data_IF_227992433849
#
_entry.id   IF_227992433849
#
_cell.length_a   1.000
_cell.length_b   1.000
_cell.length_c   1.000
_cell.angle_alpha   90.00
_cell.angle_beta   90.00
_cell.angle_gamma   90.00
#
_symmetry.space_group_name_H-M   'P 1'
#
loop_
_entity.id
_entity.type
_entity.pdbx_description
1 polymer ?
#
# COMPACT_ATOMS: atom_id res chain seq x y z
N UNK A 1 11.50 -26.98 17.17
CA UNK A 1 11.23 -25.83 17.17
C UNK A 1 11.49 -25.10 15.76
N UNK A 2 10.67 -23.89 15.06
CA UNK A 2 10.88 -23.34 14.43
C UNK A 2 10.19 -21.82 14.60
N UNK A 3 11.13 -21.22 14.92
CA UNK A 3 10.98 -19.62 15.04
C UNK A 3 9.48 -19.14 14.20
N UNK A 4 9.00 -18.64 14.93
CA UNK A 4 7.76 -17.66 13.89
C UNK A 4 9.02 -16.49 13.62
N UNK A 5 8.94 -16.30 11.67
CA UNK A 5 8.72 -14.81 11.53
C UNK A 5 8.16 -13.57 12.43
N UNK A 6 8.77 -12.92 13.38
CA UNK A 6 8.02 -12.17 13.90
C UNK A 6 7.06 -10.98 13.09
N UNK A 7 5.36 -11.47 13.25
CA UNK A 7 4.89 -9.98 13.14
C UNK A 7 5.08 -8.97 13.37
N UNK A 8 4.32 -7.98 13.05
CA UNK A 8 5.16 -6.35 13.29
C UNK A 8 4.09 -6.63 14.86
N UNK A 9 4.82 -5.82 15.71
CA UNK A 9 4.73 -6.12 17.45
C UNK A 9 3.51 -5.71 17.59
N UNK A 10 2.83 -4.33 17.07
CA UNK A 10 1.75 -3.42 17.10
C UNK A 10 0.14 -4.54 16.89
N UNK A 11 1.03 -5.24 15.61
CA UNK A 11 -0.17 -6.06 15.39
C UNK A 11 -0.79 -6.90 16.45
N UNK A 12 0.36 -7.50 17.45
CA UNK A 12 0.54 -8.60 18.45
C UNK A 12 -0.83 -8.20 19.71
N UNK A 13 -0.80 -6.62 19.89
CA UNK A 13 -1.97 -6.21 20.73
C UNK A 13 -3.21 -6.59 21.15
N UNK A 14 -3.86 -7.15 19.71
CA UNK A 14 -5.19 -7.92 19.81
C UNK A 14 -5.35 -9.17 20.47
N UNK A 15 -3.77 -10.00 20.14
CA UNK A 15 -3.65 -11.54 20.00
C UNK A 15 -3.52 -11.79 21.88
N UNK A 16 -2.62 -10.58 22.04
CA UNK A 16 -2.56 -10.61 23.75
C UNK A 16 -3.82 -10.12 24.51
N UNK A 17 -4.42 -9.16 24.50
CA UNK A 17 -5.42 -8.95 24.69
C UNK A 17 -6.57 -9.66 25.14
N UNK A 18 -6.49 -10.88 23.87
CA UNK A 18 -7.54 -12.08 23.72
C UNK A 18 -6.69 -13.32 24.57
N UNK A 19 -5.87 -13.52 24.88
CA UNK A 19 -4.84 -14.53 25.51
C UNK A 19 -4.35 -15.50 24.68
N UNK A 20 -4.31 -15.22 23.42
CA UNK A 20 -4.41 -16.13 22.34
C UNK A 20 -2.78 -16.61 22.22
N UNK A 21 -1.71 -15.76 22.02
CA UNK A 21 -0.14 -15.79 22.21
C UNK A 21 0.08 -16.73 22.78
N UNK A 22 1.47 -17.83 22.61
CA UNK A 22 2.02 -18.52 23.74
C UNK A 22 3.24 -17.72 24.79
N UNK A 23 3.56 -18.12 25.70
CA UNK A 23 4.10 -17.48 26.61
C UNK A 23 5.88 -16.83 26.36
N UNK A 24 6.42 -17.36 25.05
CA UNK A 24 7.46 -17.03 24.50
C UNK A 24 7.11 -15.00 23.20
N UNK A 25 5.92 -15.57 22.69
CA UNK A 25 5.43 -14.58 22.00
C UNK A 25 4.68 -13.63 23.17
N UNK A 26 4.49 -13.75 24.27
CA UNK A 26 3.77 -13.02 24.94
C UNK A 26 4.92 -12.22 25.96
N UNK A 27 5.81 -13.11 26.22
CA UNK A 27 6.89 -12.63 27.11
C UNK A 27 7.57 -11.27 25.96
N UNK A 28 7.87 -11.77 24.43
CA UNK A 28 8.52 -10.40 23.82
C UNK A 28 7.59 -9.89 23.74
N UNK A 29 6.36 -9.48 23.47
CA UNK A 29 5.06 -8.38 23.61
C UNK A 29 5.47 -7.10 25.00
N UNK A 30 5.07 -8.20 26.00
CA UNK A 30 5.58 -7.41 27.07
C UNK A 30 6.59 -6.21 27.52
N UNK A 31 7.81 -6.84 26.74
CA UNK A 31 9.11 -6.11 26.65
C UNK A 31 9.05 -5.16 25.69
N UNK A 32 7.94 -4.88 24.84
CA UNK A 32 7.43 -3.98 23.73
C UNK A 32 6.85 -2.82 24.50
N UNK A 33 5.50 -3.53 25.01
CA UNK A 33 5.24 -3.05 25.73
C UNK A 33 5.16 -2.00 26.74
N UNK A 34 6.29 -1.91 27.37
CA UNK A 34 6.62 -1.61 28.68
C UNK A 34 7.82 -0.30 27.55
N UNK A 35 8.13 -0.27 26.02
CA UNK A 35 8.59 1.07 25.66
C UNK A 35 7.78 1.79 24.97
N UNK A 36 6.23 0.99 24.24
CA UNK A 36 5.16 1.66 23.11
C UNK A 36 4.01 1.95 24.14
N UNK A 37 3.99 3.39 24.10
CA UNK A 37 2.34 4.36 24.71
C UNK A 37 1.35 4.04 23.40
N UNK A 38 1.80 3.69 22.52
CA UNK A 38 0.46 3.46 21.62
C UNK A 38 -0.31 1.90 21.55
N UNK A 39 0.87 1.07 22.11
CA UNK A 39 0.63 -0.51 22.36
C UNK A 39 -0.31 -0.32 23.63
N UNK A 40 0.35 0.49 24.90
CA UNK A 40 -0.26 0.84 26.25
C UNK A 40 -1.79 0.96 26.03
N UNK A 41 -1.68 2.18 25.14
CA UNK A 41 -3.42 2.97 24.78
C UNK A 41 -4.05 1.41 24.52
N UNK A 42 -3.63 1.14 23.17
CA UNK A 42 -4.19 0.43 22.12
C UNK A 42 -4.67 -0.49 23.45
N UNK A 43 -4.03 -1.16 24.41
CA UNK A 43 -4.40 -2.31 25.17
C UNK A 43 -5.83 -2.06 26.33
N UNK A 44 -5.63 -0.37 26.26
CA UNK A 44 -6.28 -0.06 27.54
C UNK A 44 -7.62 0.09 26.83
N UNK A 45 -7.61 0.50 25.98
CA UNK A 45 -8.86 0.72 24.89
C UNK A 45 -9.61 -0.35 24.81
N UNK A 46 -8.54 -1.55 24.76
CA UNK A 46 -9.43 -3.07 24.50
C UNK A 46 -9.97 -3.50 25.87
N UNK A 47 -9.23 -3.36 26.81
CA UNK A 47 -9.63 -3.36 28.28
C UNK A 47 -11.17 -2.84 28.62
N UNK A 48 -11.12 -1.58 28.18
CA UNK A 48 -12.64 -0.60 28.01
C UNK A 48 -13.87 -1.89 27.27
N UNK A 49 -13.38 -2.59 26.79
CA UNK A 49 -14.23 -2.99 26.29
C UNK A 49 -15.18 -4.72 27.03
N UNK A 50 -13.69 -5.06 27.48
CA UNK A 50 -13.72 -6.10 28.24
C UNK A 50 -15.35 -6.32 29.32
N UNK A 51 -15.76 -5.33 29.95
CA UNK A 51 -17.35 -5.61 30.69
C UNK A 51 -18.46 -5.35 29.67
N UNK A 52 -18.23 -4.92 28.62
CA UNK A 52 -19.27 -4.89 27.72
C UNK A 52 -19.46 -6.42 27.00
N UNK A 53 -18.42 -6.90 26.61
CA UNK A 53 -18.08 -8.45 26.67
C UNK A 53 -18.77 -9.41 27.43
N UNK A 54 -18.15 -8.96 28.56
CA UNK A 54 -18.82 -10.40 29.64
C UNK A 54 -19.76 -10.00 30.38
N UNK A 55 -21.02 -8.98 29.53
CA UNK A 55 -22.30 -8.51 29.93
C UNK A 55 -22.68 -9.02 28.77
N UNK A 56 -22.46 -9.15 27.77
CA UNK A 56 -22.86 -10.17 26.24
C UNK A 56 -22.89 -11.90 26.95
N UNK A 57 -21.40 -11.69 27.58
CA UNK A 57 -21.40 -13.51 27.87
C UNK A 57 -22.88 -14.07 28.57
N UNK A 58 -23.21 -12.83 29.64
CA UNK A 58 -24.74 -13.42 30.49
C UNK A 58 -25.43 -13.20 29.82
N UNK A 59 -25.85 -13.06 28.33
CA UNK A 59 -26.90 -13.11 27.58
C UNK A 59 -27.07 -14.55 27.27
N UNK A 60 -28.66 -14.90 27.73
CA UNK A 60 -28.66 -16.52 27.00
C UNK A 60 -28.73 -16.84 25.79
N UNK A 61 -27.99 -17.45 25.17
CA UNK A 61 -28.11 -17.53 23.71
C UNK A 61 -26.88 -16.70 22.89
N UNK A 62 -26.46 -15.73 23.71
CA UNK A 62 -25.07 -14.81 22.72
C UNK A 62 -23.74 -15.72 22.95
N UNK A 63 -23.46 -16.27 23.97
CA UNK A 63 -22.03 -16.77 24.32
C UNK A 63 -21.67 -18.22 23.16
N UNK A 64 -22.81 -18.84 22.56
CA UNK A 64 -23.12 -19.86 22.47
C UNK A 64 -23.36 -20.28 21.00
N UNK A 65 -22.79 -20.15 19.92
CA UNK A 65 -23.37 -21.15 18.66
C UNK A 65 -23.94 -22.23 18.85
N UNK A 66 -24.51 -23.41 19.26
CA UNK A 66 -24.45 -24.94 18.95
C UNK A 66 -23.70 -24.90 17.62
N UNK A 67 -22.61 -26.27 17.78
CA UNK A 67 -21.77 -26.80 16.93
C UNK A 67 -21.54 -27.23 16.39
N UNK A 68 -22.46 -26.28 15.24
CA UNK A 68 -22.73 -27.11 14.18
C UNK A 68 -23.18 -25.42 13.18
N UNK A 69 -23.67 -25.16 13.94
CA UNK A 69 -24.73 -23.68 13.04
C UNK A 69 -23.68 -22.29 13.14
N UNK A 70 -22.49 -22.16 12.96
CA UNK A 70 -22.19 -20.82 12.65
C UNK A 70 -22.28 -20.53 10.72
N UNK A 71 -22.93 -19.61 10.77
CA UNK A 71 -23.32 -18.73 9.52
C UNK A 71 -22.35 -18.16 8.51
N UNK A 72 -21.08 -18.66 8.96
CA UNK A 72 -20.23 -18.84 8.47
C UNK A 72 -20.01 -19.61 7.22
N UNK A 73 -20.38 -19.45 5.81
CA UNK A 73 -20.21 -20.23 4.51
C UNK A 73 -18.91 -21.00 4.60
N UNK A 74 -18.96 -22.23 5.27
CA UNK A 74 -17.78 -23.30 5.43
C UNK A 74 -18.12 -23.76 3.94
N UNK A 75 -16.53 -23.62 3.37
CA UNK A 75 -16.34 -24.21 2.24
C UNK A 75 -16.40 -25.67 2.17
N UNK A 76 -17.25 -26.31 1.54
CA UNK A 76 -17.25 -27.99 1.35
C UNK A 76 -16.01 -28.64 1.70
N UNK A 77 -16.15 -29.48 1.83
CA UNK A 77 -14.25 -30.30 1.98
C UNK A 77 -13.46 -30.69 0.88
N UNK A 78 -14.09 -29.98 -0.36
CA UNK A 78 -13.55 -30.27 -1.33
C UNK A 78 -13.15 -28.51 -1.93
N UNK A 79 -13.46 -28.03 -1.93
CA UNK A 79 -13.28 -26.58 -1.95
C UNK A 79 -12.32 -26.09 -0.95
N UNK A 80 -12.38 -26.51 0.30
CA UNK A 80 -11.41 -26.34 1.85
C UNK A 80 -10.05 -26.91 1.19
N UNK A 81 -10.23 -28.45 0.85
CA UNK A 81 -9.16 -29.00 -0.13
C UNK A 81 -8.08 -27.99 -1.24
N UNK A 82 -8.99 -27.73 -2.37
CA UNK A 82 -9.09 -27.30 -3.66
C UNK A 82 -7.65 -25.86 -3.31
N UNK A 83 -8.40 -25.48 -2.08
CA UNK A 83 -7.71 -23.98 -1.49
C UNK A 83 -6.50 -24.68 -0.74
N UNK A 84 -6.59 -24.88 -0.58
CA UNK A 84 -5.41 -25.94 0.79
C UNK A 84 -4.07 -26.17 -0.54
N UNK A 85 -4.63 -27.53 -1.39
CA UNK A 85 -3.59 -27.49 -2.27
C UNK A 85 -3.00 -26.10 -3.36
N UNK A 86 -3.92 -25.45 -4.16
CA UNK A 86 -3.38 -24.46 -4.70
C UNK A 86 -2.56 -23.41 -3.93
N UNK A 87 -2.86 -23.16 -2.50
CA UNK A 87 -1.67 -22.72 -1.80
C UNK A 87 -0.18 -23.23 -1.48
N UNK A 88 -0.80 -25.11 -1.64
CA UNK A 88 0.82 -25.79 -1.34
C UNK A 88 1.42 -25.98 -2.53
N UNK A 89 0.57 -25.95 -3.84
CA UNK A 89 1.68 -25.87 -5.08
C UNK A 89 2.00 -24.13 -5.72
N UNK A 90 1.52 -23.11 -4.60
CA UNK A 90 2.01 -21.53 -5.01
C UNK A 90 3.78 -21.59 -4.31
N UNK A 91 3.03 -22.31 -2.66
CA UNK A 91 4.19 -22.45 -1.57
C UNK A 91 5.59 -23.17 -3.13
N UNK A 92 5.12 -24.77 -3.20
CA UNK A 92 6.07 -24.81 -4.43
C UNK A 92 6.64 -24.33 -4.91
N UNK A 93 5.39 -23.51 -6.29
CA UNK A 93 6.44 -22.83 -6.86
C UNK A 93 7.16 -21.98 -6.88
N UNK A 94 6.83 -21.02 -5.52
CA UNK A 94 7.51 -20.31 -5.11
C UNK A 94 9.09 -20.85 -4.61
N UNK A 95 8.92 -21.90 -3.72
CA UNK A 95 10.24 -22.38 -3.08
C UNK A 95 11.08 -23.12 -4.31
N UNK A 96 10.75 -23.55 -5.63
CA UNK A 96 11.31 -24.10 -6.39
C UNK A 96 11.66 -22.81 -7.16
N UNK A 97 10.94 -22.04 -7.43
CA UNK A 97 11.74 -20.81 -7.66
C UNK A 97 12.92 -19.87 -7.35
N UNK A 98 12.66 -19.95 -5.93
CA UNK A 98 13.75 -19.58 -5.58
C UNK A 98 15.26 -20.46 -5.47
N UNK A 99 15.15 -21.44 -5.13
CA UNK A 99 16.21 -22.56 -5.34
C UNK A 99 16.69 -22.01 -6.59
N UNK A 100 16.08 -22.00 -8.16
CA UNK A 100 17.02 -21.40 -9.06
C UNK A 100 17.82 -20.45 -9.01
N UNK A 101 17.23 -19.35 -8.28
CA UNK A 101 17.83 -18.13 -7.95
C UNK A 101 18.75 -18.01 -6.70
N UNK A 102 19.11 -19.44 -6.05
CA UNK A 102 20.27 -19.60 -5.22
C UNK A 102 21.29 -20.26 -5.88
N UNK A 103 20.82 -21.21 -7.20
CA UNK A 103 22.01 -22.00 -7.76
C UNK A 103 22.64 -21.17 -8.59
N UNK A 104 22.19 -19.65 -9.01
CA UNK A 104 23.45 -18.67 -9.89
C UNK A 104 24.31 -18.25 -8.83
N UNK A 105 24.09 -18.23 -7.06
CA UNK A 105 24.95 -18.03 -6.95
C UNK A 105 25.98 -18.87 -6.36
N UNK A 106 26.17 -20.17 -6.48
CA UNK A 106 26.97 -20.56 -5.99
C UNK A 106 28.16 -21.09 -7.96
N UNK A 107 27.54 -20.49 -8.95
CA UNK A 107 28.29 -21.03 -10.49
C UNK A 107 29.33 -19.91 -10.15
N UNK A 108 29.08 -18.85 -9.70
CA UNK A 108 29.82 -17.55 -9.89
C UNK A 108 30.97 -17.11 -9.23
N UNK A 109 31.60 -18.35 -7.85
CA UNK A 109 32.94 -18.17 -7.56
C UNK A 109 33.96 -18.87 -7.92
N UNK A 110 34.19 -19.56 -8.75
CA UNK A 110 34.82 -20.88 -9.32
C UNK A 110 35.56 -20.46 -10.80
N UNK A 111 34.90 -19.84 -11.81
CA UNK A 111 35.15 -19.48 -13.17
C UNK A 111 34.80 -17.99 -13.54
N UNK A 112 36.23 -17.60 -13.77
CA UNK A 112 36.53 -16.60 -14.82
C UNK A 112 38.42 -16.70 -14.85
N UNK A 113 38.68 -15.78 -15.83
CA UNK A 113 38.22 -15.32 -16.86
C UNK A 113 39.06 -15.73 -18.19
N UNK A 114 38.36 -15.76 -19.58
CA UNK A 114 39.46 -15.98 -20.72
C UNK A 114 38.80 -15.40 -21.97
N UNK A 115 38.97 -15.08 -22.80
CA UNK A 115 38.45 -15.07 -24.46
C UNK A 115 37.44 -14.55 -24.52
N UNK A 116 37.07 -13.34 -25.25
CA UNK A 116 36.33 -13.24 -26.39
C UNK A 116 36.97 -13.80 -27.79
N UNK A 117 35.83 -13.17 -28.69
CA UNK A 117 35.84 -13.60 -30.14
C UNK A 117 35.80 -15.18 -30.73
N UNK A 118 34.23 -15.26 -31.79
CA UNK A 118 33.24 -14.47 -32.38
C UNK A 118 32.87 -15.26 -33.66
N UNK A 119 31.93 -15.41 -33.91
CA UNK A 119 30.71 -15.07 -34.95
C UNK A 119 31.21 -17.21 -35.30
N UNK A 120 29.82 -17.74 -35.62
CA UNK A 120 28.34 -17.01 -36.72
C UNK A 120 27.22 -18.36 -36.04
N UNK A 121 26.32 -18.63 -36.47
CA UNK A 121 25.13 -18.39 -37.90
C UNK A 121 23.92 -18.73 -37.31
N UNK A 122 22.65 -18.40 -38.18
CA UNK A 122 21.67 -18.93 -38.16
C UNK A 122 20.32 -19.04 -37.07
N UNK A 123 19.31 -18.47 -38.02
CA UNK A 123 17.98 -18.70 -37.21
C UNK A 123 17.87 -17.31 -35.74
N UNK A 124 17.11 -16.28 -35.77
CA UNK A 124 16.17 -16.01 -35.94
C UNK A 124 15.15 -16.00 -34.73
N UNK A 125 14.55 -14.16 -34.29
CA UNK A 125 13.54 -14.18 -33.82
C UNK A 125 13.51 -14.39 -31.99
N UNK A 126 14.14 -14.13 -30.80
CA UNK A 126 13.60 -14.08 -29.52
C UNK A 126 13.78 -12.54 -28.65
N UNK A 127 13.38 -11.45 -29.37
CA UNK A 127 13.55 -10.06 -29.00
C UNK A 127 13.13 -9.82 -27.27
N UNK A 128 13.92 -10.58 -26.34
CA UNK A 128 14.28 -9.80 -24.93
C UNK A 128 15.12 -8.21 -24.94
N UNK A 129 14.03 -7.16 -25.71
CA UNK A 129 14.29 -5.80 -25.77
C UNK A 129 14.71 -5.22 -24.62
N UNK A 130 16.27 -5.17 -23.61
CA UNK A 130 16.20 -4.59 -22.61
C UNK A 130 15.98 -2.92 -23.10
N UNK A 131 15.06 -2.42 -23.46
CA UNK A 131 14.61 -1.09 -23.40
C UNK A 131 15.64 -0.29 -22.26
N UNK A 132 16.47 0.40 -22.13
CA UNK A 132 16.73 1.39 -21.03
C UNK A 132 15.86 2.88 -20.85
N UNK A 133 14.41 2.35 -20.90
CA UNK A 133 13.69 3.29 -20.62
C UNK A 133 13.63 3.53 -18.92
N UNK A 134 13.65 4.70 -18.41
CA UNK A 134 12.70 4.45 -16.90
C UNK A 134 11.40 3.95 -16.40
N UNK A 135 11.59 2.87 -15.68
CA UNK A 135 10.09 2.42 -15.39
C UNK A 135 10.10 3.18 -14.62
N UNK A 136 8.67 4.06 -14.92
CA UNK A 136 7.48 4.90 -14.22
C UNK A 136 6.90 3.95 -12.81
N UNK A 137 6.51 4.51 -11.89
CA UNK A 137 6.05 3.73 -10.87
C UNK A 137 4.74 3.59 -11.86
N UNK A 138 3.68 2.94 -11.11
CA UNK A 138 2.35 2.30 -11.78
C UNK A 138 1.53 3.87 -11.58
N UNK A 139 1.24 4.49 -10.54
CA UNK A 139 0.49 5.69 -10.76
C UNK A 139 0.98 6.10 -12.00
N UNK A 140 2.31 7.00 -12.25
CA UNK A 140 2.86 7.46 -13.30
C UNK A 140 2.68 6.73 -14.80
N UNK A 141 2.56 5.42 -14.68
CA UNK A 141 2.36 4.90 -15.80
C UNK A 141 0.34 5.30 -15.95
N UNK A 142 -0.58 4.73 -14.60
CA UNK A 142 -1.77 5.14 -14.98
C UNK A 142 -2.07 6.76 -15.74
N UNK A 143 -1.03 7.59 -15.16
CA UNK A 143 -1.05 9.19 -15.31
C UNK A 143 -0.90 9.29 -16.63
N UNK A 144 -0.12 8.47 -17.41
CA UNK A 144 0.57 9.06 -18.84
C UNK A 144 -0.87 8.18 -19.83
N UNK A 145 -1.35 6.94 -19.14
CA UNK A 145 -2.56 6.32 -20.86
C UNK A 145 -4.13 7.56 -20.27
N UNK A 146 -4.21 7.96 -19.24
CA UNK A 146 -5.07 9.03 -18.86
C UNK A 146 -5.42 10.19 -19.66
N UNK A 147 -6.26 10.90 -20.93
CA UNK A 147 -6.05 11.81 -21.22
C UNK A 147 -6.76 12.91 -21.05
N UNK A 148 -8.05 12.93 -20.12
CA UNK A 148 -8.15 14.09 -19.72
C UNK A 148 -7.92 14.18 -17.82
N UNK A 149 -7.39 15.72 -18.45
CA UNK A 149 -6.54 16.20 -17.10
C UNK A 149 -7.02 17.40 -16.94
N UNK A 150 -6.93 17.98 -15.69
CA UNK A 150 -7.22 19.31 -15.06
C UNK A 150 -5.98 19.72 -14.36
N UNK A 151 -5.35 21.36 -14.51
CA UNK A 151 -3.57 21.47 -14.45
C UNK A 151 -4.28 23.04 -13.38
N UNK A 152 -3.35 23.15 -12.06
CA UNK A 152 -3.57 24.40 -11.68
C UNK A 152 -1.72 24.60 -11.09
N UNK A 153 -1.61 25.91 -10.86
CA UNK A 153 -0.27 26.27 -10.06
C UNK A 153 -0.72 27.59 -9.02
N UNK A 154 -0.99 27.56 -7.84
CA UNK A 154 -0.74 28.26 -6.61
C UNK A 154 0.11 29.36 -6.29
N UNK A 155 -0.45 30.81 -7.37
CA UNK A 155 0.48 31.77 -6.85
C UNK A 155 1.78 31.77 -5.92
N UNK A 156 0.81 31.97 -4.44
CA UNK A 156 1.65 32.03 -3.35
C UNK A 156 2.19 30.55 -2.64
N UNK A 157 2.08 29.50 -2.44
CA UNK A 157 3.02 28.14 -2.32
C UNK A 157 3.86 27.84 -3.72
N UNK A 158 3.43 28.60 -5.06
CA UNK A 158 3.81 27.66 -5.98
C UNK A 158 3.99 26.42 -5.93
N UNK A 159 2.65 25.63 -5.46
CA UNK A 159 2.84 24.65 -5.44
C UNK A 159 2.49 24.07 -7.20
N UNK A 160 2.46 22.83 -7.99
CA UNK A 160 1.77 23.00 -8.79
C UNK A 160 1.26 21.50 -9.51
N UNK A 161 -0.13 21.07 -9.68
CA UNK A 161 -0.73 19.99 -9.47
C UNK A 161 -1.65 20.08 -11.32
N UNK A 162 -1.81 18.59 -11.13
CA UNK A 162 -2.13 18.31 -12.14
C UNK A 162 -3.19 17.04 -12.06
N UNK A 163 -4.40 17.33 -12.15
CA UNK A 163 -4.96 15.47 -11.81
C UNK A 163 -5.53 15.05 -13.16
N UNK A 164 -5.21 14.11 -13.68
CA UNK A 164 -5.59 13.30 -14.09
C UNK A 164 -6.46 12.17 -14.03
N UNK A 165 -8.19 11.83 -14.96
CA UNK A 165 -9.20 11.54 -14.23
C UNK A 165 -9.81 10.88 -15.16
N UNK A 166 -10.75 9.69 -14.70
CA UNK A 166 -11.10 8.71 -15.38
C UNK A 166 -12.34 8.02 -14.75
N UNK A 167 -13.77 8.09 -15.39
CA UNK A 167 -14.70 7.78 -15.00
C UNK A 167 -14.96 6.50 -14.74
N UNK A 168 -15.71 5.92 -13.82
CA UNK A 168 -15.98 4.81 -13.41
C UNK A 168 -16.98 4.12 -13.26
N UNK A 169 -17.31 3.13 -12.86
CA UNK A 169 -19.07 2.39 -12.88
C UNK A 169 -19.19 2.73 -11.23
N UNK A 170 -18.36 3.07 -10.37
CA UNK A 170 -18.28 3.35 -8.84
C UNK A 170 -17.48 4.51 -8.82
N UNK A 171 -17.78 5.68 -9.67
CA UNK A 171 -17.24 7.30 -9.36
C UNK A 171 -16.18 7.79 -10.25
N UNK A 172 -14.98 8.12 -9.69
CA UNK A 172 -13.67 8.68 -10.41
C UNK A 172 -12.57 8.10 -10.04
N UNK A 173 -11.76 7.54 -11.08
CA UNK A 173 -10.44 7.04 -10.76
C UNK A 173 -9.37 8.65 -10.82
N UNK A 174 -8.20 8.72 -10.50
CA UNK A 174 -7.74 9.89 -10.45
C UNK A 174 -6.18 9.54 -9.75
N UNK A 175 -5.46 10.51 -10.71
CA UNK A 175 -4.22 10.59 -10.77
C UNK A 175 -3.40 11.98 -11.01
N UNK A 176 -2.98 12.05 -9.37
CA UNK A 176 -2.51 13.35 -9.05
C UNK A 176 -0.90 13.20 -10.05
N UNK A 177 -0.85 14.10 -10.75
CA UNK A 177 1.18 14.51 -10.26
C UNK A 177 1.20 16.36 -9.94
N UNK A 178 1.91 15.87 -8.87
CA UNK A 178 2.71 16.75 -8.36
C UNK A 178 4.10 17.39 -7.97
N UNK A 179 4.18 19.03 -7.74
CA UNK A 179 5.45 19.60 -8.88
C UNK A 179 5.59 20.70 -7.35
N UNK A 180 7.00 21.10 -7.10
CA UNK A 180 7.19 21.79 -6.08
C UNK A 180 6.82 21.97 -4.70
N UNK A 181 6.76 20.91 -4.59
CA UNK A 181 6.04 20.61 -2.97
C UNK A 181 7.41 20.00 -2.18
N UNK A 182 7.28 21.18 -0.96
CA UNK A 182 8.63 20.74 0.12
C UNK A 182 7.56 20.15 1.30
N UNK A 183 9.20 19.35 2.21
CA UNK A 183 8.54 18.44 3.34
C UNK A 183 9.51 18.92 4.56
N UNK A 184 9.05 18.49 5.53
CA UNK A 184 8.54 17.35 5.87
C UNK A 184 7.19 17.79 6.28
N UNK A 185 6.00 17.04 5.33
CA UNK A 185 4.93 17.04 5.54
C UNK A 185 3.74 15.87 5.26
N UNK A 186 2.81 16.27 5.59
CA UNK A 186 1.47 15.16 5.12
C UNK A 186 0.24 15.94 4.32
N UNK A 187 0.55 15.24 3.59
CA UNK A 187 -0.98 15.87 2.37
C UNK A 187 -1.93 14.82 2.01
N UNK A 188 -3.13 15.21 1.76
CA UNK A 188 -4.21 14.50 0.69
C UNK A 188 -4.34 15.26 -0.34
N UNK A 189 -5.45 14.84 -1.65
CA UNK A 189 -6.13 14.81 -2.67
C UNK A 189 -7.42 14.84 -1.74
N UNK A 190 -8.18 16.04 -2.13
CA UNK A 190 -9.57 16.04 -1.83
C UNK A 190 -9.88 16.19 -3.19
N UNK A 191 -10.98 15.32 -3.47
CA UNK A 191 -12.32 16.44 -3.98
C UNK A 191 -13.39 16.71 -3.76
N UNK A 192 -13.57 17.55 -4.38
CA UNK A 192 -14.97 18.47 -3.44
C UNK A 192 -16.18 18.81 -4.70
N UNK A 193 -17.56 18.25 -4.14
CA UNK A 193 -18.56 18.50 -4.84
C UNK A 193 -18.82 19.38 -5.48
N UNK A 194 -19.74 19.95 -6.47
CA UNK A 194 -20.75 21.00 -6.66
C UNK A 194 -21.65 21.48 -5.69
N UNK A 195 -22.06 20.18 -4.54
CA UNK A 195 -22.89 20.82 -3.48
C UNK A 195 -22.18 20.28 -2.52
N UNK A 196 -20.71 21.00 -2.53
CA UNK A 196 -20.15 20.89 -0.71
C UNK A 196 -19.31 19.56 0.01
N UNK A 197 -19.79 18.78 -1.00
CA UNK A 197 -19.18 17.40 -0.79
C UNK A 197 -17.49 17.39 -0.45
N UNK A 198 -16.81 16.28 0.34
CA UNK A 198 -15.83 16.25 0.12
C UNK A 198 -15.29 15.25 0.55
N UNK A 199 -14.45 14.05 -0.10
CA UNK A 199 -14.00 13.19 -0.71
C UNK A 199 -11.79 12.81 -0.81
N UNK A 200 -11.72 12.41 0.49
CA UNK A 200 -10.51 11.83 0.08
C UNK A 200 -9.77 11.07 -0.34
N UNK A 201 -9.73 11.68 -1.91
CA UNK A 201 -8.92 11.01 -2.67
C UNK A 201 -7.80 9.96 -2.82
N UNK A 202 -6.53 10.20 -2.10
CA UNK A 202 -5.57 9.69 -1.52
C UNK A 202 -4.59 10.50 -0.28
N UNK A 203 -4.19 9.89 0.32
CA UNK A 203 -3.44 10.77 1.52
C UNK A 203 -1.51 9.74 1.46
N UNK A 204 -0.98 11.42 1.68
CA UNK A 204 0.58 10.71 1.79
C UNK A 204 1.40 11.67 2.24
N UNK A 205 2.64 11.39 2.73
CA UNK A 205 3.78 12.05 3.65
C UNK A 205 4.93 12.26 2.26
N UNK A 206 5.38 13.97 2.77
CA UNK A 206 6.45 14.56 1.77
C UNK A 206 7.66 14.62 2.46
N UNK A 207 8.85 13.60 2.18
CA UNK A 207 10.07 13.51 2.71
C UNK A 207 10.63 15.31 2.61
N UNK A 208 11.43 15.48 3.73
CA UNK A 208 12.00 16.74 3.86
C UNK A 208 13.10 17.28 2.14
N UNK A 209 13.11 16.05 1.37
CA UNK A 209 13.84 16.52 0.44
C UNK A 209 13.15 16.94 -1.06
N UNK A 210 11.41 17.25 -0.35
CA UNK A 210 10.32 17.24 -1.51
C UNK A 210 10.50 16.70 -2.82
N UNK A 211 9.47 17.02 -3.41
CA UNK A 211 9.16 16.62 -4.81
C UNK A 211 9.14 17.71 -5.93
N UNK A 212 9.34 17.24 -7.27
CA UNK A 212 9.50 18.28 -8.23
C UNK A 212 9.98 19.38 -7.90
N UNK A 213 10.85 19.60 -7.18
CA UNK A 213 11.78 20.89 -6.78
C UNK A 213 12.92 20.99 -7.69
N UNK A 214 12.36 21.93 -8.81
CA UNK A 214 13.44 22.66 -9.90
C UNK A 214 15.33 22.49 -9.24
N UNK A 215 15.42 23.42 -8.99
CA UNK A 215 16.85 23.56 -8.66
C UNK A 215 17.24 22.42 -7.67
N UNK A 216 16.93 21.41 -7.10
CA UNK A 216 17.50 20.26 -6.10
C UNK A 216 18.58 20.17 -6.50
N UNK A 217 19.45 19.89 -5.32
CA UNK A 217 20.48 18.84 -5.61
C UNK A 217 20.71 17.77 -5.69
N UNK A 218 19.48 17.10 -6.02
CA UNK A 218 19.48 15.50 -6.22
C UNK A 218 18.26 15.18 -7.14
N UNK A 219 18.75 14.41 -7.85
CA UNK A 219 17.40 14.58 -9.59
C UNK A 219 16.10 13.39 -8.90
N UNK A 220 16.05 12.87 -7.24
CA UNK A 220 15.13 12.22 -6.54
C UNK A 220 14.38 13.21 -6.59
N UNK A 221 14.96 14.71 -5.98
CA UNK A 221 13.89 15.70 -5.68
C UNK A 221 13.41 16.43 -6.59
N UNK A 222 14.21 16.32 -7.81
CA UNK A 222 14.05 17.38 -9.37
C UNK A 222 12.23 16.54 -10.02
N UNK A 223 12.29 14.93 -9.78
CA UNK A 223 11.06 14.24 -9.91
C UNK A 223 9.78 14.59 -8.95
N UNK A 224 9.07 14.47 -9.74
CA UNK A 224 7.51 14.86 -9.22
C UNK A 224 6.94 13.85 -8.69
N UNK A 225 5.84 13.91 -7.68
CA UNK A 225 5.52 12.79 -6.94
C UNK A 225 3.89 12.38 -7.97
N UNK A 226 3.99 11.43 -7.80
CA UNK A 226 2.71 10.61 -8.44
C UNK A 226 1.81 10.12 -7.56
N UNK A 227 0.78 10.31 -7.19
CA UNK A 227 -0.32 9.49 -6.43
C UNK A 227 -1.57 9.32 -6.84
N UNK A 228 -2.15 7.95 -6.95
CA UNK A 228 -3.16 7.12 -7.42
C UNK A 228 -4.44 6.70 -6.51
N UNK A 229 -5.48 7.31 -6.92
CA UNK A 229 -6.85 7.33 -5.47
C UNK A 229 -8.03 7.46 -6.16
N UNK A 230 -9.05 7.30 -5.90
CA UNK A 230 -10.10 7.74 -6.11
C UNK A 230 -11.73 8.08 -5.36
N UNK A 231 -12.83 8.61 -6.24
CA UNK A 231 -13.67 9.38 -5.37
C UNK A 231 -14.70 8.62 -5.90
N UNK A 232 -16.10 8.22 -5.08
CA UNK A 232 -17.29 8.12 -5.18
C UNK A 232 -17.93 8.94 -6.37
N UNK A 233 -17.99 10.23 -6.15
CA UNK A 233 -18.33 11.14 -6.86
C UNK A 233 -17.92 11.17 -8.26
N UNK A 234 -18.85 11.11 -9.07
CA UNK A 234 -18.48 10.90 -10.37
C UNK A 234 -17.85 12.46 -11.19
N UNK A 235 -16.96 12.21 -12.00
CA UNK A 235 -16.35 13.18 -12.52
C UNK A 235 -17.54 14.66 -12.89
N UNK A 236 -18.31 14.33 -13.56
CA UNK A 236 -19.06 15.71 -13.18
C UNK A 236 -20.15 16.19 -12.73
N UNK A 237 -19.83 15.55 -10.82
CA UNK A 237 -20.20 16.04 -9.81
C UNK A 237 -19.23 16.74 -9.18
N UNK A 238 -17.75 16.25 -9.16
CA UNK A 238 -16.86 17.42 -8.60
C UNK A 238 -16.51 18.57 -9.55
N UNK A 239 -16.24 20.06 -8.85
CA UNK A 239 -16.18 21.11 -8.95
C UNK A 239 -14.79 21.48 -8.72
N UNK A 240 -14.07 20.86 -8.17
CA UNK A 240 -12.29 21.08 -7.91
C UNK A 240 -11.85 19.93 -7.16
N UNK A 241 -10.67 20.12 -7.13
CA UNK A 241 -9.57 19.35 -6.46
C UNK A 241 -9.13 20.26 -5.00
N UNK A 242 -8.31 19.93 -3.92
CA UNK A 242 -7.62 20.40 -3.42
C UNK A 242 -6.41 19.44 -2.75
N UNK A 243 -4.86 20.28 -2.87
CA UNK A 243 -3.99 19.62 -1.94
C UNK A 243 -3.85 20.13 -1.03
N UNK A 244 -4.33 19.29 0.20
CA UNK A 244 -4.47 19.75 1.34
C UNK A 244 -3.22 19.66 2.37
N UNK A 245 -2.92 19.77 3.04
CA UNK A 245 -1.98 19.49 4.40
C UNK A 245 -3.11 18.82 5.20
N UNK A 246 -2.17 18.06 6.22
CA UNK A 246 -3.51 17.33 7.21
C UNK A 246 -3.44 18.97 8.57
N UNK A 247 -2.56 19.46 8.73
CA UNK A 247 -2.84 20.59 9.31
C UNK A 247 -4.17 21.97 8.93
N UNK A 248 -4.40 21.16 7.61
CA UNK A 248 -5.28 22.57 7.04
C UNK A 248 -5.49 23.41 5.86
N UNK A 249 -3.92 23.74 5.69
CA UNK A 249 -3.35 24.34 4.95
C UNK A 249 -3.57 24.04 3.03
N UNK A 250 -4.05 24.94 2.27
CA UNK A 250 -4.28 24.49 0.99
C UNK A 250 -2.97 24.91 0.39
N UNK A 251 -2.69 23.63 0.05
CA UNK A 251 -1.19 24.05 -0.89
C UNK A 251 -1.67 24.64 -2.74
N UNK A 252 -2.48 23.85 -3.18
CA UNK A 252 -3.09 23.99 -4.60
C UNK A 252 -4.32 24.00 -4.28
N UNK A 253 -5.47 24.58 -5.15
CA UNK A 253 -6.68 24.31 -5.96
C UNK A 253 -6.75 23.86 -7.16
N UNK A 254 -7.54 23.34 -7.97
CA UNK A 254 -7.30 22.65 -9.18
C UNK A 254 -8.97 22.22 -9.65
N UNK A 255 -9.44 22.97 -10.90
CA UNK A 255 -10.58 22.96 -11.16
C UNK A 255 -11.08 22.03 -12.31
N UNK A 256 -12.12 21.36 -11.96
CA UNK A 256 -12.61 20.28 -12.36
C UNK A 256 -13.53 20.17 -13.69
#
# INVERSE_FOLDING_TARGET
MRGSEVPNEHEAVGAYALGILDDAEATAFEAHLATCEWCARQLDELAGMEPMLAALAQVPGAGRPAAGEAPAARPGPELAAKLADEVAARRARKKRRNLYLVGTAAALIVGGPFAAVATTSGGEDGGGRSTGAGAAGPAQAAFAEMPDRVSATDPGTRVSATVALEGKAWGTDAVLELKNVKGPEKCSLVAVGKNGERETVSSWSVPARGYGIPDAATGKAREPLYVHGGAALTPNQIDHFEVMTFDGERLVQVDA
#
